data_IF_628230661025
#
_entry.id   IF_628230661025
#
_cell.length_a   1.000
_cell.length_b   1.000
_cell.length_c   1.000
_cell.angle_alpha   90.00
_cell.angle_beta   90.00
_cell.angle_gamma   90.00
#
_symmetry.space_group_name_H-M   'P 1'
#
loop_
_entity.id
_entity.type
_entity.pdbx_description
1 polymer ?
#
# COMPACT_ATOMS: atom_id res chain seq x y z
N UNK A 1 -22.24 -33.70 -8.70
CA UNK A 1 -21.81 -31.98 -8.21
C UNK A 1 -23.35 -31.51 -8.04
N UNK A 2 -23.67 -30.82 -8.68
CA UNK A 2 -25.41 -31.13 -8.90
C UNK A 2 -26.51 -31.28 -8.04
N UNK A 3 -26.45 -32.75 -8.74
CA UNK A 3 -27.26 -33.48 -7.29
C UNK A 3 -26.56 -33.71 -5.70
N UNK A 4 -25.68 -33.45 -5.96
CA UNK A 4 -25.04 -32.61 -4.17
C UNK A 4 -25.25 -31.55 -3.29
N UNK A 5 -25.64 -30.56 -4.09
CA UNK A 5 -26.01 -29.03 -4.22
C UNK A 5 -27.75 -29.13 -4.00
N UNK A 6 -28.62 -30.29 -4.72
CA UNK A 6 -29.46 -30.24 -4.49
C UNK A 6 -30.27 -31.03 -3.57
N UNK A 7 -29.46 -31.91 -2.46
CA UNK A 7 -29.73 -32.70 -1.34
C UNK A 7 -29.37 -31.64 0.09
N UNK A 8 -28.42 -30.31 -0.25
CA UNK A 8 -28.13 -29.52 0.59
C UNK A 8 -29.19 -29.06 0.75
N UNK A 9 -30.20 -28.40 -0.32
CA UNK A 9 -31.04 -27.04 -0.55
C UNK A 9 -32.49 -27.72 -0.24
N UNK A 10 -32.69 -29.58 -0.38
CA UNK A 10 -33.81 -30.57 0.34
C UNK A 10 -33.94 -30.66 1.59
N UNK A 11 -32.82 -30.23 2.49
CA UNK A 11 -32.74 -30.75 3.85
C UNK A 11 -33.30 -29.61 4.77
N UNK A 12 -33.46 -28.03 4.62
CA UNK A 12 -34.01 -27.01 4.85
C UNK A 12 -32.50 -26.67 6.33
N UNK A 13 -31.65 -25.66 5.85
CA UNK A 13 -31.01 -24.92 6.96
C UNK A 13 -31.90 -24.86 8.36
N UNK A 14 -31.33 -25.07 9.62
CA UNK A 14 -32.21 -24.54 10.71
C UNK A 14 -31.82 -22.63 10.09
N UNK A 15 -32.45 -21.67 9.83
CA UNK A 15 -32.25 -20.49 9.93
C UNK A 15 -31.86 -20.68 11.71
N UNK A 16 -31.00 -19.49 11.72
CA UNK A 16 -30.34 -19.18 13.71
C UNK A 16 -29.59 -19.94 14.28
N UNK A 17 -28.61 -20.45 13.96
CA UNK A 17 -27.50 -21.01 14.83
C UNK A 17 -26.01 -20.38 14.03
N UNK A 18 -25.10 -20.29 14.99
CA UNK A 18 -23.87 -20.14 15.07
C UNK A 18 -22.98 -20.86 13.79
N UNK A 19 -23.23 -21.96 13.65
CA UNK A 19 -23.08 -22.95 12.89
C UNK A 19 -23.28 -22.07 11.37
N UNK A 20 -24.51 -21.27 11.10
CA UNK A 20 -24.59 -20.73 9.89
C UNK A 20 -23.21 -19.78 9.36
N UNK A 21 -23.25 -19.13 10.60
CA UNK A 21 -22.31 -17.80 10.30
C UNK A 21 -20.86 -18.44 9.96
N UNK A 22 -20.50 -19.29 10.96
CA UNK A 22 -19.76 -20.22 11.01
C UNK A 22 -18.70 -20.99 9.36
N UNK A 23 -20.37 -21.21 8.90
CA UNK A 23 -19.73 -22.12 7.75
C UNK A 23 -19.82 -21.23 6.58
N UNK A 24 -20.78 -19.89 6.62
CA UNK A 24 -20.38 -18.78 5.50
C UNK A 24 -19.06 -18.32 5.94
N UNK A 25 -18.45 -18.00 6.62
CA UNK A 25 -17.26 -17.59 7.32
C UNK A 25 -15.82 -18.57 6.93
N UNK A 26 -16.06 -20.27 6.99
CA UNK A 26 -15.45 -21.26 6.66
C UNK A 26 -15.14 -20.86 4.83
N UNK A 27 -16.60 -20.65 4.41
CA UNK A 27 -16.45 -20.94 2.95
C UNK A 27 -15.28 -19.63 2.31
N UNK A 28 -15.93 -18.59 3.36
CA UNK A 28 -14.75 -17.21 3.01
C UNK A 28 -13.09 -17.23 3.43
N UNK A 29 -12.79 -18.10 3.72
CA UNK A 29 -11.33 -19.11 3.81
C UNK A 29 -10.65 -19.16 2.33
N UNK A 30 -9.22 -18.90 2.31
CA UNK A 30 -8.78 -19.08 1.37
C UNK A 30 -8.83 -19.50 0.42
N UNK A 31 -9.27 -21.24 0.42
CA UNK A 31 -8.95 -22.26 -0.29
C UNK A 31 -9.66 -22.18 -1.96
N UNK A 32 -10.96 -21.03 -1.90
CA UNK A 32 -11.56 -20.85 -3.00
C UNK A 32 -12.10 -19.52 -3.12
N UNK A 33 -11.61 -18.88 -3.49
CA UNK A 33 -12.14 -17.41 -3.19
C UNK A 33 -13.28 -17.15 -4.66
N UNK A 34 -14.09 -18.05 -5.16
CA UNK A 34 -14.96 -18.28 -6.14
C UNK A 34 -16.08 -19.03 -5.75
N UNK A 35 -16.16 -19.43 -4.49
CA UNK A 35 -17.01 -20.34 -3.54
C UNK A 35 -18.35 -19.51 -3.02
N UNK A 36 -18.06 -18.20 -2.76
CA UNK A 36 -19.76 -17.25 -2.50
C UNK A 36 -20.26 -17.28 -3.67
N UNK A 37 -21.52 -18.21 -3.60
CA UNK A 37 -22.49 -18.57 -4.47
C UNK A 37 -23.55 -16.87 -3.94
N UNK A 38 -23.65 -16.65 -5.01
CA UNK A 38 -24.40 -14.92 -5.23
C UNK A 38 -25.58 -15.22 -4.46
N UNK A 39 -26.44 -16.58 -4.14
CA UNK A 39 -27.30 -16.66 -3.20
C UNK A 39 -27.20 -16.77 -1.67
N UNK A 40 -25.49 -17.14 -1.32
CA UNK A 40 -25.19 -16.74 0.37
C UNK A 40 -25.34 -15.35 0.43
N UNK A 41 -24.68 -14.50 -0.60
CA UNK A 41 -24.43 -13.16 -0.23
C UNK A 41 -25.78 -12.00 -0.09
N UNK A 42 -26.97 -13.13 -0.96
CA UNK A 42 -28.11 -12.00 -1.19
C UNK A 42 -28.81 -12.80 0.35
N UNK A 43 -28.69 -14.01 0.96
CA UNK A 43 -29.50 -14.63 1.84
C UNK A 43 -29.11 -13.54 3.29
N UNK A 44 -27.45 -13.50 3.04
CA UNK A 44 -27.23 -12.26 4.49
C UNK A 44 -27.47 -10.95 4.35
N UNK A 45 -27.36 -10.46 3.24
CA UNK A 45 -27.64 -9.13 3.08
C UNK A 45 -29.06 -8.92 3.35
N UNK A 46 -30.49 -9.90 2.57
CA UNK A 46 -31.75 -9.63 2.85
C UNK A 46 -31.61 -9.52 4.47
N UNK A 47 -30.73 -10.49 5.51
CA UNK A 47 -31.44 -10.61 6.48
C UNK A 47 -30.91 -9.36 7.55
N UNK A 48 -29.60 -8.79 6.74
CA UNK A 48 -28.90 -8.02 7.49
C UNK A 48 -30.08 -6.85 7.16
N UNK A 49 -30.43 -6.35 6.21
CA UNK A 49 -31.45 -5.72 5.49
C UNK A 49 -32.62 -5.08 6.13
N UNK A 50 -33.36 -6.38 6.51
CA UNK A 50 -34.38 -6.62 7.94
C UNK A 50 -34.10 -5.91 8.67
N UNK A 51 -33.15 -6.26 9.73
CA UNK A 51 -32.42 -6.45 10.84
C UNK A 51 -32.32 -4.47 11.20
N UNK A 52 -31.78 -3.97 9.73
CA UNK A 52 -31.31 -2.72 10.18
C UNK A 52 -32.70 -1.35 9.64
N UNK A 53 -33.58 -2.47 9.13
CA UNK A 53 -35.09 -1.79 8.98
C UNK A 53 -36.04 -1.79 10.55
N UNK A 54 -35.67 -2.59 10.88
CA UNK A 54 -36.35 -3.04 12.00
C UNK A 54 -35.35 -1.85 13.18
N UNK A 55 -34.35 -1.43 13.19
CA UNK A 55 -33.77 -0.26 14.02
C UNK A 55 -33.96 1.08 13.89
N UNK A 56 -34.33 1.30 12.13
CA UNK A 56 -34.38 2.58 12.20
C UNK A 56 -35.79 2.89 11.65
N UNK A 57 -36.91 2.52 11.70
CA UNK A 57 -38.52 2.30 12.12
C UNK A 57 -38.90 3.25 13.55
N UNK A 58 -37.84 2.63 14.69
CA UNK A 58 -37.98 2.81 16.00
C UNK A 58 -37.66 4.46 16.52
N UNK A 59 -37.07 5.12 15.66
CA UNK A 59 -36.30 6.47 15.91
C UNK A 59 -36.49 7.74 15.39
N UNK A 60 -37.44 7.91 14.61
CA UNK A 60 -37.88 8.84 14.06
C UNK A 60 -39.88 9.39 13.82
N UNK A 61 -39.60 9.57 15.60
CA UNK A 61 -40.97 10.46 15.60
C UNK A 61 -40.68 10.99 17.32
N UNK A 62 -40.77 12.04 16.69
CA UNK A 62 -39.95 13.49 17.61
C UNK A 62 -40.44 13.35 19.06
N UNK A 63 -39.75 13.39 20.08
CA UNK A 63 -39.74 13.73 21.68
C UNK A 63 -37.85 14.13 21.59
N UNK A 64 -37.71 14.83 23.43
CA UNK A 64 -36.41 15.30 23.27
C UNK A 64 -35.35 14.37 23.86
N UNK A 65 -33.94 14.87 23.98
CA UNK A 65 -32.65 14.48 24.36
C UNK A 65 -33.02 13.97 26.32
N UNK A 66 -33.72 13.05 26.82
CA UNK A 66 -33.38 12.30 28.10
C UNK A 66 -33.24 10.80 27.93
N UNK A 67 -32.35 10.33 28.43
CA UNK A 67 -31.91 8.54 28.71
C UNK A 67 -31.53 7.80 27.41
N UNK A 68 -30.03 7.65 27.06
CA UNK A 68 -29.82 7.19 25.93
C UNK A 68 -30.18 5.48 26.52
N UNK A 69 -30.95 5.05 26.30
CA UNK A 69 -31.19 3.27 26.75
C UNK A 69 -30.09 2.82 25.50
N UNK A 70 -28.63 1.86 25.97
CA UNK A 70 -28.03 0.86 25.46
C UNK A 70 -29.44 -0.37 25.61
N UNK A 71 -29.77 -0.66 24.50
CA UNK A 71 -30.17 -2.09 24.13
C UNK A 71 -28.98 -2.91 24.55
N UNK A 72 -29.11 -4.00 25.63
CA UNK A 72 -28.38 -4.71 26.00
C UNK A 72 -28.01 -5.67 24.57
N UNK A 73 -26.49 -5.69 24.36
CA UNK A 73 -25.99 -6.62 23.44
C UNK A 73 -26.27 -8.19 23.77
N UNK A 74 -26.73 -8.42 25.32
CA UNK A 74 -27.06 -9.95 25.33
C UNK A 74 -28.17 -10.18 24.48
N UNK A 75 -29.03 -9.65 24.14
CA UNK A 75 -30.41 -9.62 23.53
C UNK A 75 -30.14 -9.77 21.69
N UNK A 76 -29.24 -9.14 21.21
CA UNK A 76 -28.31 -9.76 20.24
C UNK A 76 -27.78 -10.85 19.74
N UNK A 77 -27.11 -11.24 20.94
CA UNK A 77 -26.29 -12.24 20.88
C UNK A 77 -26.90 -13.74 21.44
N UNK A 78 -28.38 -13.23 22.08
CA UNK A 78 -29.01 -14.69 22.42
C UNK A 78 -29.78 -15.20 21.23
N UNK A 79 -30.57 -14.13 20.17
CA UNK A 79 -30.96 -14.13 19.07
C UNK A 79 -30.31 -14.62 17.70
N UNK A 80 -29.08 -14.78 17.63
CA UNK A 80 -28.26 -15.68 16.85
C UNK A 80 -27.30 -16.54 17.01
N UNK A 81 -27.81 -16.92 18.55
CA UNK A 81 -26.70 -18.73 19.24
C UNK A 81 -25.43 -18.59 19.22
N UNK A 82 -24.65 -16.44 19.22
CA UNK A 82 -23.32 -16.42 19.26
C UNK A 82 -23.26 -16.00 20.96
N UNK A 83 -22.19 -17.57 21.40
CA UNK A 83 -21.72 -17.12 22.95
C UNK A 83 -20.38 -16.23 22.74
N UNK A 84 -20.52 -15.01 23.05
CA UNK A 84 -19.61 -13.76 22.71
C UNK A 84 -19.45 -13.12 24.40
N UNK A 85 -18.69 -13.93 25.07
CA UNK A 85 -18.18 -13.56 26.11
C UNK A 85 -17.85 -12.04 26.09
N UNK A 86 -18.72 -11.21 26.87
CA UNK A 86 -18.43 -10.02 26.52
C UNK A 86 -17.36 -9.27 27.21
N UNK A 87 -17.27 -10.31 27.97
CA UNK A 87 -15.88 -10.01 29.26
C UNK A 87 -14.44 -9.93 28.27
N UNK A 88 -14.68 -10.71 27.71
CA UNK A 88 -13.58 -11.15 26.61
C UNK A 88 -13.12 -9.87 25.50
N UNK A 89 -14.50 -9.13 25.24
CA UNK A 89 -14.24 -7.77 24.37
C UNK A 89 -13.79 -7.12 25.27
N UNK A 90 -13.96 -6.76 26.62
CA UNK A 90 -12.94 -5.55 27.27
C UNK A 90 -12.04 -6.19 28.12
N UNK A 91 -11.83 -6.93 27.77
CA UNK A 91 -10.84 -7.47 28.57
C UNK A 91 -9.20 -7.43 27.69
N UNK A 92 -9.23 -7.26 26.76
CA UNK A 92 -8.40 -6.73 25.72
C UNK A 92 -7.63 -5.45 25.22
N UNK A 93 -8.28 -4.68 26.25
CA UNK A 93 -8.27 -3.55 25.50
C UNK A 93 -6.86 -2.82 26.66
N UNK A 94 -5.31 -3.96 26.90
CA UNK A 94 -4.45 -3.47 27.23
C UNK A 94 -3.87 -2.63 26.42
N UNK A 95 -3.19 -1.03 26.88
CA UNK A 95 -2.76 -0.22 26.71
C UNK A 95 -1.54 -0.34 25.38
N UNK A 96 -2.31 0.34 24.57
CA UNK A 96 -1.53 1.50 23.33
C UNK A 96 0.16 1.57 23.92
N UNK A 97 0.96 1.80 24.35
CA UNK A 97 1.84 2.47 24.52
C UNK A 97 2.59 3.65 23.85
N UNK A 98 1.78 4.41 24.43
CA UNK A 98 1.48 5.97 23.63
C UNK A 98 3.01 6.76 24.32
N UNK A 99 4.26 6.04 23.21
CA UNK A 99 5.02 7.19 22.82
C UNK A 99 3.78 8.35 21.65
N UNK A 100 4.80 9.95 22.18
CA UNK A 100 4.04 10.96 21.25
C UNK A 100 4.02 10.37 19.86
N UNK A 101 2.74 10.29 19.45
CA UNK A 101 2.90 9.85 17.54
C UNK A 101 2.67 10.74 16.97
N UNK A 102 3.67 10.84 15.88
CA UNK A 102 3.54 12.31 14.90
C UNK A 102 2.84 11.68 14.20
N UNK A 103 1.97 13.33 13.76
CA UNK A 103 0.36 13.19 13.37
C UNK A 103 0.74 13.41 11.86
N UNK A 104 1.46 14.61 11.73
CA UNK A 104 1.70 15.43 10.88
C UNK A 104 3.05 15.08 10.04
N UNK A 105 3.05 15.30 8.87
CA UNK A 105 4.20 15.38 7.93
C UNK A 105 4.56 16.44 6.46
N UNK A 106 5.58 17.16 6.92
CA UNK A 106 5.71 18.22 5.60
C UNK A 106 6.49 17.73 4.44
N UNK A 107 5.96 18.19 3.69
CA UNK A 107 6.83 17.87 2.49
C UNK A 107 8.35 18.07 2.30
N UNK A 108 8.87 19.16 3.68
CA UNK A 108 10.42 19.01 3.49
C UNK A 108 10.63 18.67 4.94
N UNK A 109 10.02 17.59 5.49
CA UNK A 109 10.61 17.80 6.77
C UNK A 109 11.84 16.93 7.18
N UNK A 110 12.53 16.11 6.32
CA UNK A 110 13.75 15.96 6.17
C UNK A 110 15.04 17.00 6.27
N UNK A 111 14.32 18.08 5.91
CA UNK A 111 14.80 19.71 5.67
C UNK A 111 16.51 19.11 4.81
N UNK A 112 17.28 20.29 4.95
CA UNK A 112 18.77 20.03 4.26
C UNK A 112 19.69 19.03 4.81
N UNK A 113 19.29 17.78 4.63
CA UNK A 113 20.25 16.80 5.21
C UNK A 113 21.03 16.38 4.42
N UNK A 114 21.94 16.19 4.55
CA UNK A 114 23.18 15.35 3.45
C UNK A 114 22.95 14.29 2.62
N UNK A 115 23.32 14.63 1.29
CA UNK A 115 22.59 13.73 0.18
C UNK A 115 23.69 13.64 -0.85
N UNK A 116 23.53 12.50 -1.89
CA UNK A 116 23.99 13.13 -3.42
C UNK A 116 23.43 13.72 -3.78
N UNK A 117 24.00 14.70 -4.92
CA UNK A 117 23.56 15.35 -5.42
C UNK A 117 22.59 15.16 -7.02
N UNK A 118 21.77 15.54 -7.20
CA UNK A 118 21.02 14.63 -8.26
C UNK A 118 20.49 15.84 -9.14
N UNK A 119 21.52 16.26 -10.03
CA UNK A 119 21.29 16.48 -11.14
C UNK A 119 21.15 15.64 -12.40
N UNK A 120 19.96 16.08 -13.70
CA UNK A 120 20.06 15.61 -14.54
C UNK A 120 21.32 15.81 -15.61
N UNK A 121 22.02 15.04 -15.96
CA UNK A 121 22.92 14.43 -17.24
C UNK A 121 22.67 14.01 -18.31
N UNK A 122 23.45 14.38 -19.44
CA UNK A 122 23.37 13.69 -20.96
C UNK A 122 23.48 11.91 -20.55
N UNK A 123 22.63 11.53 -21.52
CA UNK A 123 22.56 9.82 -21.44
C UNK A 123 23.99 9.04 -21.67
N UNK A 124 25.25 9.84 -21.85
CA UNK A 124 26.15 9.30 -22.22
C UNK A 124 26.93 9.17 -20.52
N UNK A 125 26.67 10.21 -19.67
CA UNK A 125 26.91 9.82 -18.52
C UNK A 125 25.89 9.08 -17.39
N UNK A 126 24.75 8.80 -17.94
CA UNK A 126 23.97 7.67 -17.19
C UNK A 126 24.40 6.39 -17.46
N UNK A 127 24.46 6.16 -19.45
CA UNK A 127 25.29 4.50 -19.69
C UNK A 127 26.60 4.75 -18.89
N UNK A 128 27.38 5.48 -18.62
CA UNK A 128 28.63 5.01 -18.09
C UNK A 128 28.42 4.98 -16.69
N UNK A 129 27.40 5.72 -15.52
CA UNK A 129 27.03 5.22 -14.59
C UNK A 129 26.70 3.78 -14.63
N UNK A 130 26.02 3.60 -15.56
CA UNK A 130 24.59 2.19 -15.75
C UNK A 130 25.48 0.74 -15.83
N UNK A 131 26.86 1.07 -16.52
CA UNK A 131 27.78 0.45 -16.54
C UNK A 131 28.70 -0.12 -15.52
N UNK A 132 29.03 0.79 -15.05
CA UNK A 132 29.93 0.82 -13.47
C UNK A 132 28.94 -0.08 -12.16
N UNK A 133 28.14 0.66 -12.64
CA UNK A 133 26.80 0.23 -10.95
C UNK A 133 26.35 -1.27 -11.63
N UNK A 134 26.01 -1.69 -12.85
CA UNK A 134 25.25 -3.34 -12.89
C UNK A 134 26.92 -3.60 -12.69
N UNK A 135 27.65 -3.83 -13.35
CA UNK A 135 28.98 -4.40 -13.12
C UNK A 135 29.55 -4.83 -11.58
N UNK A 136 29.05 -3.89 -10.65
CA UNK A 136 29.42 -3.94 -9.49
C UNK A 136 28.62 -4.62 -8.80
N UNK A 137 27.17 -4.22 -9.17
CA UNK A 137 26.08 -5.36 -8.88
C UNK A 137 26.44 -7.11 -8.96
N UNK A 138 27.37 -6.89 -9.66
CA UNK A 138 27.34 -8.66 -10.11
C UNK A 138 29.17 -9.06 -9.24
N UNK A 139 30.07 -7.77 -9.43
CA UNK A 139 31.01 -8.18 -9.00
C UNK A 139 31.59 -7.74 -7.68
N UNK A 140 31.19 -6.71 -6.47
CA UNK A 140 31.39 -6.09 -5.38
C UNK A 140 30.41 -4.89 -5.50
N UNK A 141 29.49 -5.40 -4.14
CA UNK A 141 28.41 -4.19 -3.56
C UNK A 141 29.24 -3.17 -3.09
N UNK A 142 29.31 -1.94 -3.21
CA UNK A 142 30.23 -0.52 -2.84
C UNK A 142 29.19 0.54 -1.97
N UNK A 143 29.11 1.45 -1.53
CA UNK A 143 28.22 2.38 -1.29
C UNK A 143 28.43 3.14 -2.30
N UNK A 144 29.12 3.44 -3.37
CA UNK A 144 29.08 4.05 -4.65
C UNK A 144 27.98 3.34 -5.57
N UNK A 145 27.81 1.75 -5.66
CA UNK A 145 27.11 1.02 -6.23
C UNK A 145 25.27 1.37 -5.88
N UNK A 146 25.12 1.63 -4.34
CA UNK A 146 23.63 1.62 -4.16
C UNK A 146 23.60 3.79 -4.44
N UNK A 147 24.47 4.35 -4.54
CA UNK A 147 24.09 5.18 -5.20
C UNK A 147 24.35 5.82 -6.67
N UNK A 148 24.72 5.16 -7.41
CA UNK A 148 24.30 4.63 -8.72
C UNK A 148 22.89 4.21 -8.95
N UNK A 149 22.77 3.77 -7.95
CA UNK A 149 21.16 2.91 -8.36
C UNK A 149 20.30 4.61 -8.05
N UNK A 150 20.71 5.15 -7.11
CA UNK A 150 19.74 6.41 -6.64
C UNK A 150 20.05 7.60 -7.80
N UNK A 151 21.47 7.85 -8.62
CA UNK A 151 21.41 8.70 -9.49
C UNK A 151 20.61 8.12 -10.77
N UNK A 152 20.74 6.76 -11.38
CA UNK A 152 20.20 5.94 -12.62
C UNK A 152 18.52 6.35 -12.56
N UNK A 153 18.23 5.74 -11.11
CA UNK A 153 16.65 5.79 -10.99
C UNK A 153 15.85 7.29 -11.52
N UNK A 154 16.75 7.92 -10.78
CA UNK A 154 16.29 10.05 -10.89
C UNK A 154 16.44 9.96 -12.40
N UNK A 155 17.46 9.67 -13.20
CA UNK A 155 17.73 9.76 -14.32
C UNK A 155 16.52 8.38 -15.41
N UNK A 156 15.22 8.53 -15.07
CA UNK A 156 13.70 7.77 -15.63
C UNK A 156 13.50 8.76 -16.41
N UNK A 157 13.34 8.12 -17.80
CA UNK A 157 12.60 9.13 -19.06
C UNK A 157 11.51 7.97 -19.44
N UNK A 158 10.73 8.60 -20.09
CA UNK A 158 9.60 8.12 -21.07
C UNK A 158 10.41 7.74 -22.06
N UNK A 159 9.63 6.62 -23.18
CA UNK A 159 10.26 6.49 -24.88
C UNK A 159 10.26 7.60 -25.24
N UNK A 160 9.39 8.55 -25.47
CA UNK A 160 8.98 9.99 -25.62
C UNK A 160 10.81 10.98 -25.08
N UNK A 161 11.38 10.58 -24.17
CA UNK A 161 12.56 11.25 -23.36
C UNK A 161 12.04 12.48 -22.41
N UNK A 162 10.77 12.30 -22.29
CA UNK A 162 10.29 13.56 -21.32
C UNK A 162 10.65 12.44 -19.75
N UNK A 163 11.13 13.78 -18.75
CA UNK A 163 12.17 13.04 -17.51
C UNK A 163 10.73 12.48 -16.21
N UNK A 164 10.65 11.93 -16.00
CA UNK A 164 9.70 11.12 -14.71
C UNK A 164 9.96 12.23 -13.35
N UNK A 165 11.14 12.21 -12.90
CA UNK A 165 11.39 13.32 -12.24
C UNK A 165 11.81 14.73 -12.12
N UNK A 166 10.81 15.38 -11.27
CA UNK A 166 11.38 16.65 -11.65
C UNK A 166 12.58 17.08 -10.81
N UNK A 167 12.85 18.80 -10.93
CA UNK A 167 14.13 19.17 -10.35
C UNK A 167 13.71 19.18 -8.99
N UNK A 168 14.90 18.59 -8.25
CA UNK A 168 14.40 19.24 -6.86
C UNK A 168 15.06 20.54 -6.22
N UNK A 169 14.00 20.68 -5.71
CA UNK A 169 13.66 22.11 -4.94
C UNK A 169 15.03 22.72 -4.01
N UNK A 170 15.51 23.86 -4.24
CA UNK A 170 16.72 24.43 -3.07
C UNK A 170 16.56 24.09 -1.45
N UNK A 171 15.02 23.94 -1.31
CA UNK A 171 14.71 23.66 0.25
C UNK A 171 15.07 21.88 0.80
N UNK A 172 15.43 21.08 -0.41
CA UNK A 172 15.71 19.91 -0.31
C UNK A 172 17.04 19.74 -0.19
N UNK A 173 17.66 20.97 -0.86
CA UNK A 173 19.33 20.79 -0.91
C UNK A 173 19.78 21.57 -0.44
N UNK A 174 20.81 21.06 0.05
CA UNK A 174 22.37 21.36 1.28
C UNK A 174 23.03 21.06 0.23
N UNK A 175 23.82 22.52 -0.17
CA UNK A 175 24.71 22.48 -1.43
C UNK A 175 26.15 22.18 -0.36
N UNK A 176 26.19 22.54 0.53
CA UNK A 176 27.49 22.33 1.43
C UNK A 176 27.73 21.09 1.89
N UNK A 177 27.02 20.08 1.76
CA UNK A 177 26.61 18.74 2.22
C UNK A 177 26.20 17.82 0.95
N UNK A 178 25.81 18.18 0.37
CA UNK A 178 25.50 16.78 -1.29
C UNK A 178 27.03 16.53 -1.81
N UNK A 179 27.52 15.60 -2.34
CA UNK A 179 28.09 14.63 -2.82
C UNK A 179 27.93 14.32 -4.20
N UNK A 180 28.43 15.14 -4.92
CA UNK A 180 28.90 14.38 -6.53
C UNK A 180 28.73 12.72 -6.97
N UNK A 181 28.24 12.07 -6.93
CA UNK A 181 28.45 10.81 -7.81
C UNK A 181 29.81 9.96 -7.70
N UNK A 182 30.57 10.96 -8.49
CA UNK A 182 31.82 10.29 -8.56
C UNK A 182 32.85 10.64 -7.08
N UNK A 183 32.38 11.19 -6.30
CA UNK A 183 33.05 11.67 -4.95
C UNK A 183 32.74 10.98 -4.09
N UNK A 184 31.67 9.33 -4.32
CA UNK A 184 31.26 8.59 -3.03
C UNK A 184 32.30 7.89 -3.13
N UNK A 185 32.31 7.26 -2.34
CA UNK A 185 33.66 6.07 -1.83
C UNK A 185 33.38 4.76 -2.18
N UNK A 186 33.91 4.23 -2.92
CA UNK A 186 34.32 3.05 -3.87
C UNK A 186 34.76 2.13 -2.89
N UNK A 187 34.86 2.06 -1.69
CA UNK A 187 36.04 1.07 -1.06
C UNK A 187 35.26 0.37 -0.70
N UNK A 188 34.97 -1.30 -1.29
CA UNK A 188 34.51 -2.37 -1.07
C UNK A 188 34.89 -3.11 0.45
N UNK A 189 33.27 -2.45 1.14
CA UNK A 189 33.47 -2.85 2.20
C UNK A 189 33.19 -4.78 2.67
N UNK A 190 32.42 -5.38 1.36
CA UNK A 190 31.97 -6.79 1.38
C UNK A 190 32.57 -7.16 -0.49
N UNK A 191 33.03 -8.50 -0.48
CA UNK A 191 33.68 -8.59 -2.01
C UNK A 191 33.00 -9.58 -1.68
N UNK A 192 31.76 -9.92 -2.74
CA UNK A 192 30.83 -11.20 -3.01
C UNK A 192 31.05 -11.33 -4.94
N UNK A 193 32.10 -12.25 -5.18
CA UNK A 193 31.62 -13.01 -6.90
C UNK A 193 30.09 -13.70 -6.93
N UNK A 194 29.71 -13.18 -7.54
CA UNK A 194 28.40 -12.85 -7.78
C UNK A 194 28.06 -13.68 -9.45
N UNK A 195 28.64 -13.41 -10.19
CA UNK A 195 28.97 -14.28 -11.50
C UNK A 195 29.33 -13.26 -12.26
N UNK A 196 29.24 -13.62 -14.15
CA UNK A 196 30.18 -12.67 -14.67
C UNK A 196 29.05 -11.58 -15.02
N UNK A 197 29.66 -10.29 -15.46
CA UNK A 197 28.94 -9.06 -15.20
C UNK A 197 27.75 -9.18 -16.68
N UNK A 198 26.74 -8.57 -16.43
CA UNK A 198 25.56 -8.44 -17.29
C UNK A 198 25.97 -7.99 -18.95
N UNK A 199 25.31 -8.34 -19.59
CA UNK A 199 25.89 -8.44 -20.93
C UNK A 199 25.03 -7.20 -21.69
N UNK A 200 25.71 -6.89 -22.93
CA UNK A 200 24.57 -5.11 -23.23
C UNK A 200 24.30 -5.64 -24.92
N UNK A 201 23.46 -5.91 -25.23
CA UNK A 201 22.82 -5.66 -26.83
C UNK A 201 23.80 -4.70 -27.34
N UNK A 202 24.16 -5.22 -28.79
CA UNK A 202 25.28 -4.43 -29.53
C UNK A 202 24.54 -3.46 -29.98
N UNK A 203 24.51 -1.78 -29.24
CA UNK A 203 24.31 -1.20 -29.83
C UNK A 203 25.11 -0.18 -30.89
N UNK A 204 24.80 0.48 -31.66
CA UNK A 204 25.83 1.73 -32.29
C UNK A 204 25.87 2.71 -32.32
N UNK A 205 26.81 2.84 -30.75
CA UNK A 205 27.29 3.94 -30.11
C UNK A 205 27.07 5.27 -30.58
N UNK A 206 27.28 5.26 -32.38
CA UNK A 206 26.94 6.52 -33.03
C UNK A 206 25.85 6.90 -33.43
N UNK A 207 24.50 6.08 -33.04
CA UNK A 207 23.11 6.33 -33.04
C UNK A 207 22.61 6.88 -31.70
N UNK A 208 22.04 8.35 -31.68
CA UNK A 208 21.72 9.00 -30.64
C UNK A 208 20.36 7.81 -30.14
N UNK A 209 19.75 7.04 -30.93
CA UNK A 209 18.22 6.29 -30.37
C UNK A 209 18.73 5.10 -29.80
N UNK A 210 20.15 4.49 -29.97
CA UNK A 210 20.88 3.43 -29.65
C UNK A 210 21.16 4.25 -27.77
N UNK A 211 22.05 5.02 -28.10
CA UNK A 211 22.23 5.22 -27.14
C UNK A 211 21.24 5.55 -25.98
N UNK A 212 20.12 6.62 -26.36
CA UNK A 212 18.86 6.84 -25.34
C UNK A 212 18.00 5.66 -24.79
N UNK A 213 17.63 4.73 -25.73
CA UNK A 213 17.61 3.62 -25.16
C UNK A 213 18.27 2.51 -24.31
N UNK A 214 19.36 2.49 -24.11
CA UNK A 214 20.66 2.01 -23.38
C UNK A 214 20.72 2.60 -21.69
N UNK A 215 20.21 3.97 -21.86
CA UNK A 215 20.48 4.84 -20.30
C UNK A 215 19.05 4.65 -20.28
N UNK A 216 17.88 4.43 -21.21
CA UNK A 216 16.38 4.57 -20.17
C UNK A 216 16.45 2.90 -19.56
N UNK A 217 17.12 1.78 -20.39
CA UNK A 217 17.22 0.50 -19.52
C UNK A 217 17.98 0.49 -18.11
N UNK A 218 18.40 1.15 -18.22
CA UNK A 218 19.49 1.16 -16.97
C UNK A 218 19.30 2.00 -15.85
N UNK A 219 18.18 3.01 -15.95
CA UNK A 219 17.08 3.89 -15.11
C UNK A 219 16.25 3.21 -14.98
N UNK A 220 15.26 1.93 -15.68
CA UNK A 220 14.55 1.61 -15.51
C UNK A 220 14.67 0.57 -14.38
N UNK A 221 15.81 0.00 -14.51
CA UNK A 221 16.69 -1.34 -13.64
C UNK A 221 16.87 -0.51 -12.67
N UNK A 222 17.42 0.33 -12.74
CA UNK A 222 17.75 1.12 -11.17
C UNK A 222 16.54 1.41 -10.43
N UNK A 223 15.31 2.17 -11.33
CA UNK A 223 14.34 2.75 -10.41
C UNK A 223 14.02 1.54 -9.45
N UNK A 224 13.48 0.49 -10.35
CA UNK A 224 12.97 -0.80 -9.70
C UNK A 224 13.42 -1.40 -8.79
N UNK A 225 14.88 -0.91 -8.06
CA UNK A 225 15.37 -1.24 -6.95
C UNK A 225 14.78 -0.20 -5.71
N UNK A 226 14.12 0.37 -5.89
CA UNK A 226 13.28 1.65 -5.02
C UNK A 226 12.69 0.70 -3.78
N UNK A 227 11.68 -0.10 -4.55
CA UNK A 227 10.84 -1.30 -3.41
C UNK A 227 11.81 -1.66 -2.66
N UNK A 228 13.19 -1.75 -2.52
CA UNK A 228 14.03 -2.16 -1.51
C UNK A 228 13.89 -1.82 -0.06
N UNK A 229 13.75 -0.39 -0.33
CA UNK A 229 13.04 0.66 1.32
C UNK A 229 12.07 -0.14 1.90
N UNK A 230 10.92 -0.93 1.13
CA UNK A 230 10.21 -1.54 1.90
C UNK A 230 10.30 -2.85 1.94
N UNK A 231 10.17 -3.43 0.50
CA UNK A 231 10.10 -5.44 0.10
C UNK A 231 11.36 -5.73 0.62
N UNK A 232 11.13 -7.33 1.15
CA UNK A 232 12.45 -8.20 1.24
C UNK A 232 13.18 -8.49 0.09
N UNK A 233 14.20 -8.79 0.37
CA UNK A 233 15.61 -8.56 -1.17
C UNK A 233 14.78 -10.30 -2.04
N UNK A 234 14.00 -11.01 -0.98
CA UNK A 234 13.65 -12.54 -1.50
C UNK A 234 12.71 -11.93 -2.64
N UNK A 235 11.66 -11.02 -2.61
CA UNK A 235 10.75 -10.70 -3.25
C UNK A 235 11.15 -9.65 -4.48
N UNK A 236 12.30 -9.31 -4.77
CA UNK A 236 13.37 -8.64 -5.62
C UNK A 236 13.50 -9.68 -6.52
N UNK A 237 13.59 -10.55 -6.37
CA UNK A 237 14.59 -12.00 -7.02
C UNK A 237 13.49 -12.43 -8.21
N UNK A 238 11.72 -12.54 -7.97
CA UNK A 238 11.21 -13.12 -7.91
C UNK A 238 10.51 -12.07 -9.36
N UNK A 239 10.74 -10.94 -9.04
CA UNK A 239 9.93 -10.36 -10.11
C UNK A 239 10.67 -10.02 -11.70
N UNK A 240 12.09 -10.89 -11.32
CA UNK A 240 12.35 -10.26 -12.64
C UNK A 240 12.34 -10.47 -14.06
N UNK A 241 11.39 -11.53 -14.23
CA UNK A 241 10.56 -11.57 -15.95
C UNK A 241 9.45 -10.62 -15.79
N UNK A 242 9.06 -10.24 -14.66
CA UNK A 242 7.58 -9.33 -14.95
C UNK A 242 8.35 -7.84 -15.32
N UNK A 243 9.71 -7.80 -14.71
CA UNK A 243 10.20 -6.55 -15.17
C UNK A 243 10.63 -6.31 -16.28
N UNK A 244 11.35 -7.05 -17.34
CA UNK A 244 11.68 -7.75 -18.49
C UNK A 244 9.91 -7.22 -19.47
N UNK A 245 9.19 -7.96 -19.10
CA UNK A 245 7.63 -7.68 -19.50
C UNK A 245 7.22 -6.65 -19.60
N UNK A 246 7.23 -5.77 -18.29
CA UNK A 246 6.52 -4.20 -18.69
C UNK A 246 7.31 -3.57 -19.52
N UNK A 247 8.58 -3.62 -18.96
CA UNK A 247 9.36 -3.20 -19.68
C UNK A 247 9.17 -2.48 -21.10
N UNK A 248 9.15 -3.56 -21.88
CA UNK A 248 8.56 -3.63 -23.42
C UNK A 248 7.29 -3.17 -23.89
N UNK A 249 6.36 -3.29 -22.56
CA UNK A 249 4.69 -2.60 -22.36
C UNK A 249 5.15 -1.11 -22.39
N UNK A 250 6.10 -0.91 -21.49
CA UNK A 250 6.38 0.87 -21.13
C UNK A 250 6.69 1.57 -22.75
N UNK A 251 7.99 0.87 -23.18
CA UNK A 251 9.17 1.26 -23.73
C UNK A 251 8.94 1.39 -25.52
N UNK A 252 7.83 0.21 -26.06
CA UNK A 252 7.74 -0.32 -27.02
C UNK A 252 9.07 -0.94 -27.69
N UNK A 253 10.29 -1.06 -27.06
CA UNK A 253 11.22 -1.82 -27.67
C UNK A 253 11.96 -2.80 -26.58
N UNK A 254 12.67 -3.64 -26.58
CA UNK A 254 13.28 -4.73 -25.59
C UNK A 254 14.20 -4.05 -24.78
N UNK A 255 14.46 -4.51 -23.60
CA UNK A 255 14.92 -4.21 -22.59
C UNK A 255 16.63 -4.53 -23.09
N UNK A 256 17.54 -3.70 -23.16
CA UNK A 256 18.88 -3.29 -23.93
C UNK A 256 20.16 -4.00 -23.07
N UNK A 257 20.02 -4.38 -21.48
CA UNK A 257 20.83 -4.58 -20.63
C UNK A 257 20.03 -6.29 -20.02
N UNK A 258 21.08 -7.09 -20.98
CA UNK A 258 20.34 -8.39 -20.63
C UNK A 258 21.35 -9.10 -19.23
N UNK A 259 20.63 -10.28 -18.66
CA UNK A 259 21.41 -11.12 -17.81
C UNK A 259 21.21 -9.65 -16.09
N UNK A 260 20.96 -9.39 -16.06
CA UNK A 260 21.10 -8.05 -15.09
C UNK A 260 19.86 -8.73 -13.97
N UNK A 261 20.12 -10.09 -13.47
CA UNK A 261 19.60 -10.52 -12.62
C UNK A 261 20.38 -10.72 -11.60
N UNK A 262 20.50 -9.86 -10.09
CA UNK A 262 21.75 -10.06 -9.39
C UNK A 262 21.63 -11.25 -8.42
N UNK A 263 22.25 -11.80 -8.10
CA UNK A 263 22.42 -12.64 -6.80
C UNK A 263 20.86 -12.25 -5.26
N UNK A 264 20.38 -13.05 -5.10
CA UNK A 264 20.30 -12.73 -3.64
C UNK A 264 20.93 -12.06 -2.54
N UNK A 265 21.94 -12.25 -2.72
CA UNK A 265 23.09 -12.19 -1.58
C UNK A 265 23.78 -10.39 -2.37
N UNK A 266 23.35 -10.36 -3.68
CA UNK A 266 23.81 -8.95 -4.14
C UNK A 266 22.63 -8.30 -3.94
N UNK A 267 21.52 -8.45 -3.82
CA UNK A 267 20.04 -7.78 -3.29
C UNK A 267 20.44 -7.59 -1.90
N UNK A 268 20.55 -8.45 -1.09
CA UNK A 268 20.73 -8.09 0.32
C UNK A 268 21.70 -7.30 0.75
N UNK A 269 22.29 -7.14 0.32
CA UNK A 269 23.93 -6.05 0.14
C UNK A 269 23.17 -4.34 -0.06
N UNK A 270 22.80 -4.66 -1.44
CA UNK A 270 21.81 -2.92 -1.86
C UNK A 270 20.97 -2.68 -1.15
N UNK A 271 20.27 -3.86 -0.44
CA UNK A 271 19.22 -3.02 0.77
C UNK A 271 19.88 -2.37 1.63
N UNK A 272 20.86 -3.33 2.37
CA UNK A 272 21.78 -2.22 3.39
C UNK A 272 22.05 -1.28 2.79
N UNK A 273 23.37 -0.49 2.15
CA UNK A 273 23.48 0.17 1.81
C UNK A 273 22.51 1.09 1.17
N UNK A 274 21.13 1.08 0.98
CA UNK A 274 19.89 2.07 0.59
C UNK A 274 20.28 2.38 1.72
N UNK A 275 19.47 1.77 2.89
CA UNK A 275 19.02 2.16 4.33
C UNK A 275 20.47 3.16 4.67
N UNK A 276 21.33 3.02 4.40
CA UNK A 276 21.96 4.03 4.73
C UNK A 276 21.76 5.79 4.67
N UNK A 277 21.81 6.58 6.28
CA UNK A 277 21.15 7.97 6.09
C UNK A 277 21.35 8.93 5.06
N UNK A 278 22.51 9.01 4.13
CA UNK A 278 22.89 9.62 2.75
C UNK A 278 21.93 9.44 2.00
N UNK A 279 21.86 8.54 1.64
CA UNK A 279 21.13 7.22 0.76
C UNK A 279 19.70 7.72 0.72
N UNK A 280 18.85 7.16 2.14
CA UNK A 280 17.73 7.65 2.60
C UNK A 280 17.12 8.79 2.35
N UNK A 281 18.02 9.74 2.51
CA UNK A 281 17.79 11.09 2.16
C UNK A 281 17.97 11.70 1.01
N UNK A 282 18.54 11.25 0.10
CA UNK A 282 18.64 10.90 -1.22
C UNK A 282 17.45 10.53 -2.08
N UNK A 283 16.85 9.10 -1.23
CA UNK A 283 15.64 8.71 -1.77
C UNK A 283 14.38 9.71 -1.46
N UNK A 284 14.51 10.24 -0.38
CA UNK A 284 13.37 10.79 -0.34
C UNK A 284 13.36 12.32 -1.05
N UNK A 285 14.71 12.93 -1.84
CA UNK A 285 14.39 14.08 -2.75
C UNK A 285 13.76 12.97 -4.33
N UNK A 286 13.84 12.06 -4.36
CA UNK A 286 13.89 10.86 -5.68
C UNK A 286 12.01 10.86 -5.56
N UNK A 287 11.66 10.43 -4.34
CA UNK A 287 10.37 10.61 -4.06
C UNK A 287 9.90 11.98 -4.29
N UNK A 288 10.12 12.77 -3.54
CA UNK A 288 9.41 14.33 -3.74
C UNK A 288 9.64 14.73 -5.42
N UNK A 289 10.53 14.38 -6.13
CA UNK A 289 10.39 15.26 -7.52
C UNK A 289 9.49 13.73 -8.52
N UNK A 290 9.30 12.81 -8.28
CA UNK A 290 8.43 11.85 -8.62
C UNK A 290 6.79 12.40 -8.41
N UNK A 291 6.55 13.27 -7.41
CA UNK A 291 5.44 13.17 -6.98
C UNK A 291 4.85 15.03 -7.30
N UNK A 292 5.12 14.89 -9.02
CA UNK A 292 4.60 16.08 -9.66
C UNK A 292 3.30 16.14 -9.46
N UNK A 293 2.73 17.50 -9.91
CA UNK A 293 1.48 17.68 -9.61
C UNK A 293 1.04 17.96 -11.49
N UNK A 294 1.96 17.45 -12.13
CA UNK A 294 1.34 16.76 -13.42
C UNK A 294 1.07 15.26 -13.40
N UNK A 295 0.09 15.02 -13.08
CA UNK A 295 -0.03 13.36 -13.16
C UNK A 295 0.56 12.56 -14.42
N UNK A 296 1.44 12.70 -15.00
CA UNK A 296 1.91 12.07 -16.03
C UNK A 296 2.60 10.75 -15.41
N UNK A 297 2.64 9.84 -16.28
CA UNK A 297 3.54 8.94 -16.32
C UNK A 297 3.35 7.78 -15.12
N UNK A 298 1.91 8.15 -14.10
CA UNK A 298 1.45 7.30 -12.69
C UNK A 298 1.49 5.60 -13.19
N UNK A 299 1.43 4.90 -14.40
CA UNK A 299 1.53 3.81 -14.38
C UNK A 299 2.96 3.54 -13.87
N UNK A 300 3.76 3.41 -14.76
CA UNK A 300 5.47 3.32 -14.61
C UNK A 300 5.64 3.63 -13.02
N UNK A 301 5.47 4.80 -12.47
CA UNK A 301 5.90 5.31 -11.40
C UNK A 301 5.20 4.13 -10.40
N UNK A 302 3.63 4.02 -10.60
CA UNK A 302 2.80 3.03 -9.58
C UNK A 302 3.52 1.44 -9.99
N UNK A 303 4.35 0.91 -10.70
CA UNK A 303 4.81 -0.01 -11.16
C UNK A 303 6.17 -0.34 -10.60
N UNK A 304 7.01 0.69 -10.74
CA UNK A 304 8.46 0.59 -10.52
C UNK A 304 8.81 0.66 -8.65
N UNK A 305 8.14 1.86 -8.63
CA UNK A 305 8.25 2.12 -6.75
C UNK A 305 7.13 2.23 -5.91
N UNK A 306 6.07 3.36 -6.60
CA UNK A 306 4.99 3.99 -5.69
C UNK A 306 4.00 2.47 -5.05
N UNK A 307 3.47 2.04 -5.73
CA UNK A 307 2.76 0.75 -4.99
C UNK A 307 3.39 -0.13 -3.80
N UNK A 308 4.72 0.09 -3.72
CA UNK A 308 5.71 -0.97 -3.12
C UNK A 308 5.78 -0.27 -1.44
N UNK A 309 6.16 1.48 -1.65
CA UNK A 309 6.81 2.06 -0.86
C UNK A 309 5.54 3.65 -0.59
N UNK A 310 4.48 3.42 -1.15
CA UNK A 310 3.38 4.23 -0.50
C UNK A 310 3.01 3.66 0.73
N UNK A 311 2.60 4.46 1.57
CA UNK A 311 1.32 4.07 2.97
C UNK A 311 1.81 2.80 3.51
N UNK A 312 3.42 2.51 3.45
CA UNK A 312 4.18 1.52 4.50
C UNK A 312 3.56 1.15 5.43
N UNK A 313 3.11 0.09 5.62
CA UNK A 313 2.27 -0.23 6.71
C UNK A 313 1.02 0.37 7.43
N UNK A 314 0.22 0.97 6.68
CA UNK A 314 -0.47 1.70 6.46
C UNK A 314 -2.31 1.64 5.51
N UNK A 315 -2.31 -0.15 5.49
CA UNK A 315 -3.56 -0.39 4.55
C UNK A 315 -4.83 0.12 4.91
N UNK A 316 -4.90 0.67 6.05
CA UNK A 316 -6.18 1.28 5.97
C UNK A 316 -6.35 2.71 5.45
N UNK A 317 -5.84 2.95 5.06
CA UNK A 317 -4.99 4.15 4.77
C UNK A 317 -5.61 4.15 2.93
N UNK A 318 -5.26 3.55 2.04
CA UNK A 318 -5.49 3.20 0.47
C UNK A 318 -6.88 2.37 0.78
N UNK A 319 -6.75 1.76 1.56
CA UNK A 319 -8.38 1.03 1.69
C UNK A 319 -10.00 1.81 1.79
N UNK A 320 -9.49 2.86 2.85
CA UNK A 320 -10.46 3.80 3.33
C UNK A 320 -10.96 4.92 1.52
N UNK A 321 -9.69 5.12 1.20
CA UNK A 321 -9.70 5.83 0.41
C UNK A 321 -10.77 5.50 -0.78
N UNK A 322 -10.25 4.24 -1.34
CA UNK A 322 -10.51 3.52 -2.60
C UNK A 322 -12.11 3.39 -2.02
N UNK A 323 -12.91 2.72 -0.62
CA UNK A 323 -14.21 2.99 -0.18
C UNK A 323 -15.07 4.32 -0.99
N UNK A 324 -14.12 5.29 -0.47
CA UNK A 324 -14.89 6.94 -0.20
C UNK A 324 -15.08 6.88 -2.01
N UNK A 325 -14.30 6.41 -2.88
CA UNK A 325 -13.96 6.89 -4.13
C UNK A 325 -15.08 5.87 -4.65
N UNK A 326 -15.58 4.58 -4.08
CA UNK A 326 -16.03 3.39 -5.07
C UNK A 326 -17.71 3.63 -4.12
N UNK A 327 -17.44 4.23 -3.29
CA UNK A 327 -19.37 4.58 -2.35
C UNK A 327 -19.46 6.30 -2.57
N UNK A 328 -18.79 6.33 -3.45
CA UNK A 328 -19.02 8.33 -3.63
C UNK A 328 -19.34 9.31 -1.90
N UNK A 329 -18.76 8.26 -1.07
CA UNK A 329 -18.69 9.18 0.30
C UNK A 329 -17.51 10.15 0.69
N UNK A 330 -17.97 11.11 1.52
CA UNK A 330 -16.99 11.75 2.15
C UNK A 330 -16.74 10.74 3.43
N UNK A 331 -15.08 11.79 3.69
CA UNK A 331 -14.37 10.84 5.08
C UNK A 331 -15.08 10.63 5.85
N UNK A 332 -15.89 11.57 6.67
CA UNK A 332 -16.65 11.80 7.58
C UNK A 332 -18.31 10.86 7.65
N UNK A 333 -19.25 10.51 6.01
CA UNK A 333 -19.50 9.71 5.77
C UNK A 333 -19.41 8.84 6.25
N UNK A 334 -18.15 7.76 5.21
CA UNK A 334 -17.51 6.75 5.68
C UNK A 334 -17.28 6.25 7.15
N UNK A 335 -16.72 6.98 7.90
CA UNK A 335 -16.17 6.79 9.07
C UNK A 335 -17.78 7.05 9.98
N UNK A 336 -19.01 7.75 9.78
CA UNK A 336 -19.64 7.83 10.52
C UNK A 336 -20.32 5.98 10.40
N UNK A 337 -20.53 5.43 8.91
CA UNK A 337 -21.39 4.38 8.90
C UNK A 337 -20.69 3.31 9.62
N UNK A 338 -19.67 3.20 9.43
CA UNK A 338 -18.59 2.37 10.04
C UNK A 338 -18.44 2.76 11.80
N UNK A 339 -18.69 3.53 12.19
CA UNK A 339 -18.52 3.83 13.26
C UNK A 339 -18.89 2.68 14.46
N UNK A 340 -18.02 2.21 15.33
CA UNK A 340 -18.13 1.46 16.50
C UNK A 340 -17.58 1.70 17.72
N UNK A 341 -17.47 1.84 19.23
CA UNK A 341 -16.96 1.88 19.73
C UNK A 341 -15.31 1.85 20.09
N UNK A 342 -14.89 0.38 19.44
CA UNK A 342 -14.02 -0.26 18.76
C UNK A 342 -12.80 0.64 18.20
N UNK A 343 -13.99 1.01 17.43
CA UNK A 343 -13.26 1.69 15.65
C UNK A 343 -13.09 3.49 16.11
N UNK A 344 -13.28 3.78 16.98
CA UNK A 344 -13.59 5.27 17.11
C UNK A 344 -12.74 6.06 16.94
N UNK A 345 -11.76 5.94 17.83
CA UNK A 345 -10.21 6.25 17.75
C UNK A 345 -9.49 6.51 16.13
N UNK A 346 -9.99 4.92 16.07
CA UNK A 346 -8.96 4.67 14.55
C UNK A 346 -9.58 5.11 13.39
N UNK A 347 -11.19 5.80 13.49
CA UNK A 347 -11.64 6.44 12.59
C UNK A 347 -11.61 8.03 12.28
N UNK A 348 -11.51 8.25 13.77
CA UNK A 348 -11.03 9.67 13.93
C UNK A 348 -9.95 10.51 13.56
N UNK A 349 -8.70 9.06 13.84
CA UNK A 349 -7.55 9.63 13.41
C UNK A 349 -7.46 9.38 11.79
N UNK A 350 -7.88 8.19 11.13
CA UNK A 350 -8.06 8.27 9.21
C UNK A 350 -8.40 10.00 8.92
N UNK A 351 -9.87 10.14 9.87
CA UNK A 351 -10.79 11.30 9.34
C UNK A 351 -9.64 12.71 9.63
N UNK A 352 -9.09 12.38 10.52
CA UNK A 352 -7.99 13.59 10.75
C UNK A 352 -6.95 13.86 9.43
N UNK A 353 -6.00 12.41 9.08
CA UNK A 353 -5.90 12.47 7.89
C UNK A 353 -6.20 12.93 6.55
N UNK A 354 -7.36 12.54 6.54
CA UNK A 354 -7.64 12.89 5.38
C UNK A 354 -8.04 14.50 5.09
N UNK A 355 -8.65 15.08 6.49
CA UNK A 355 -8.62 16.60 6.76
C UNK A 355 -7.76 17.28 6.29
N UNK A 356 -6.77 16.85 7.24
CA UNK A 356 -5.50 17.49 7.58
C UNK A 356 -4.39 17.39 6.46
N UNK A 357 -4.12 15.91 5.89
CA UNK A 357 -2.89 16.06 5.07
C UNK A 357 -3.44 15.64 3.38
N UNK A 358 -4.40 15.57 3.09
CA UNK A 358 -5.01 14.93 2.12
C UNK A 358 -4.90 16.69 1.07
N UNK A 359 -5.05 18.02 1.63
CA UNK A 359 -5.27 19.41 1.15
C UNK A 359 -4.38 19.47 0.29
N UNK A 360 -4.90 20.47 -0.61
CA UNK A 360 -3.38 21.24 -1.66
C UNK A 360 -2.80 22.54 -0.65
N UNK A 361 -2.63 22.17 1.10
CA UNK A 361 -1.71 23.45 1.91
C UNK A 361 0.03 23.19 0.97
N UNK A 362 0.26 24.57 0.51
CA UNK A 362 1.69 24.64 0.20
C UNK A 362 2.55 23.21 1.36
N UNK A 363 2.79 23.11 2.57
CA UNK A 363 3.20 22.23 3.23
C UNK A 363 3.07 20.71 2.52
N UNK A 364 2.22 20.00 1.76
CA UNK A 364 1.32 18.87 1.89
C UNK A 364 1.40 18.75 0.05
N UNK A 365 1.57 19.73 -0.60
CA UNK A 365 1.17 19.87 -2.16
C UNK A 365 1.01 18.32 -2.40
N UNK A 366 2.82 17.58 -2.28
CA UNK A 366 3.16 16.69 -3.13
C UNK A 366 2.28 15.30 -1.95
N UNK A 367 2.10 15.31 -1.05
CA UNK A 367 1.78 14.50 -0.01
C UNK A 367 2.52 13.71 0.33
N UNK A 368 4.15 13.82 0.62
CA UNK A 368 5.08 13.05 1.38
C UNK A 368 4.97 12.44 2.17
N UNK A 369 3.93 12.90 2.83
CA UNK A 369 2.97 12.07 4.26
C UNK A 369 3.12 10.67 4.02
N UNK A 370 2.55 9.86 2.74
CA UNK A 370 2.07 8.97 2.28
C UNK A 370 3.17 7.88 2.56
N UNK A 371 4.65 8.57 2.35
CA UNK A 371 5.90 7.76 2.24
C UNK A 371 6.67 8.19 3.93
N UNK A 372 6.02 8.71 4.45
CA UNK A 372 7.07 8.68 5.98
C UNK A 372 7.30 7.70 7.07
N UNK A 373 6.52 7.06 6.85
CA UNK A 373 6.80 5.51 7.94
C UNK A 373 7.92 4.87 7.20
N UNK A 374 8.42 5.26 6.10
CA UNK A 374 9.55 5.05 5.45
C UNK A 374 11.03 5.40 6.77
N UNK A 375 10.71 6.83 6.52
CA UNK A 375 11.87 7.48 7.54
C UNK A 375 11.63 7.72 8.94
N UNK A 376 10.42 7.37 9.64
CA UNK A 376 9.78 7.49 10.67
C UNK A 376 9.01 6.42 11.33
N UNK A 377 9.51 5.66 11.73
CA UNK A 377 8.11 4.10 12.81
C UNK A 377 7.49 4.93 13.21
N UNK A 378 7.02 5.86 13.87
CA UNK A 378 6.22 6.59 14.90
C UNK A 378 5.16 7.04 13.94
N UNK A 379 5.29 7.67 13.09
CA UNK A 379 4.36 7.86 12.15
C UNK A 379 3.30 7.27 11.76
N UNK A 380 1.63 8.18 12.47
CA UNK A 380 1.05 7.45 12.26
C UNK A 380 0.72 5.98 12.81
N UNK A 381 1.42 5.97 14.23
CA UNK A 381 1.65 4.77 14.82
C UNK A 381 0.35 3.81 15.06
N UNK A 382 -0.60 4.78 15.64
CA UNK A 382 -1.51 3.90 15.49
C UNK A 382 -2.81 3.70 14.35
N UNK A 383 -1.81 4.02 13.43
CA UNK A 383 -3.36 3.10 12.30
C UNK A 383 -2.21 2.43 11.33
N UNK A 384 -1.00 1.65 12.24
CA UNK A 384 -0.37 0.43 11.78
C UNK A 384 -0.94 -0.44 11.51
N UNK A 385 -0.97 -1.42 10.41
CA UNK A 385 -2.05 -2.35 9.85
C UNK A 385 -1.95 -3.57 10.98
N UNK A 386 -0.73 -4.06 11.66
CA UNK A 386 -0.74 -4.66 12.58
C UNK A 386 -1.48 -4.14 13.83
N UNK A 387 -1.94 -3.18 14.33
CA UNK A 387 -2.94 -2.38 15.40
C UNK A 387 -3.77 -2.11 14.64
N UNK A 388 -4.40 -1.95 13.76
CA UNK A 388 -5.55 -1.72 12.92
C UNK A 388 -6.31 -2.72 12.43
N UNK A 389 -6.08 -4.21 12.18
CA UNK A 389 -6.34 -5.07 11.52
C UNK A 389 -8.17 -5.31 11.10
N UNK A 390 -8.69 -5.52 12.50
CA UNK A 390 -10.05 -5.28 12.33
C UNK A 390 -11.14 -3.87 11.50
N UNK A 391 -10.60 -3.17 11.50
CA UNK A 391 -11.02 -2.04 10.35
C UNK A 391 -10.37 -1.79 9.27
N UNK A 392 -9.06 -2.07 9.04
CA UNK A 392 -8.87 -2.47 7.61
C UNK A 392 -8.71 -3.72 7.11
N UNK A 393 -9.68 -4.73 7.48
CA UNK A 393 -10.13 -5.77 7.23
C UNK A 393 -11.94 -5.71 6.74
N UNK A 394 -12.45 -4.21 7.86
CA UNK A 394 -13.87 -4.22 7.25
C UNK A 394 -14.07 -3.34 6.10
N UNK A 395 -12.89 -2.41 5.58
CA UNK A 395 -12.45 -1.50 4.51
C UNK A 395 -12.41 -3.10 3.06
N UNK A 396 -11.79 -4.33 3.64
CA UNK A 396 -11.61 -4.68 2.64
C UNK A 396 -12.67 -5.68 2.04
N UNK A 397 -13.54 -6.18 3.08
CA UNK A 397 -14.67 -6.81 2.66
C UNK A 397 -15.65 -5.94 1.88
N UNK A 398 -15.81 -4.34 2.33
CA UNK A 398 -16.76 -3.66 1.52
C UNK A 398 -16.29 -3.62 0.30
N UNK A 399 -15.23 -3.39 0.11
CA UNK A 399 -14.49 -3.25 -1.59
C UNK A 399 -14.82 -4.81 -2.22
N UNK A 400 -14.44 -5.64 -1.69
CA UNK A 400 -14.61 -7.18 -2.33
C UNK A 400 -16.70 -7.26 -2.41
N UNK A 401 -17.13 -6.84 -1.79
CA UNK A 401 -18.86 -6.86 -1.85
C UNK A 401 -18.95 -6.27 -3.23
N UNK A 402 -18.49 -5.15 -2.94
CA UNK A 402 -18.73 -3.76 -4.18
C UNK A 402 -18.48 -3.95 -5.86
N UNK A 403 -16.90 -4.40 -5.21
CA UNK A 403 -16.11 -4.28 -7.03
C UNK A 403 -15.20 -5.81 -6.35
N UNK A 404 -15.25 -6.93 -6.60
CA UNK A 404 -14.77 -8.00 -6.37
C UNK A 404 -13.90 -8.27 -7.38
N UNK A 405 -13.79 -7.69 -8.82
CA UNK A 405 -12.69 -7.82 -10.16
C UNK A 405 -11.70 -7.37 -9.59
N UNK A 406 -11.59 -6.09 -8.97
CA UNK A 406 -10.23 -5.75 -8.62
C UNK A 406 -9.69 -5.70 -7.26
N UNK A 407 -10.39 -6.42 -6.77
CA UNK A 407 -10.33 -6.56 -4.76
C UNK A 407 -9.58 -7.68 -4.16
N UNK A 408 -9.83 -8.72 -5.46
CA UNK A 408 -9.45 -10.63 -4.79
C UNK A 408 -7.72 -10.58 -4.67
N UNK A 409 -6.98 -9.38 -4.60
CA UNK A 409 -5.91 -9.66 -4.07
C UNK A 409 -5.78 -9.02 -2.79
N UNK A 410 -6.62 -8.18 -2.23
CA UNK A 410 -6.79 -7.21 -1.10
C UNK A 410 -6.70 -8.47 0.55
N UNK A 411 -7.14 -9.05 0.72
CA UNK A 411 -6.87 -10.27 1.48
C UNK A 411 -5.44 -10.81 1.38
N UNK A 412 -4.59 -10.90 1.02
CA UNK A 412 -3.22 -11.64 0.54
C UNK A 412 -2.52 -10.56 1.08
N UNK A 413 -3.02 -9.40 1.65
CA UNK A 413 -1.82 -8.60 2.71
C UNK A 413 -1.65 -9.91 3.91
N UNK A 414 -0.01 -10.03 4.07
CA UNK A 414 0.21 -10.30 5.08
C UNK A 414 -0.56 -10.73 6.77
N UNK A 415 -0.48 -9.19 6.44
CA UNK A 415 -0.95 -8.78 8.30
C UNK A 415 -2.32 -9.00 8.53
N UNK A 416 -3.07 -9.31 7.62
CA UNK A 416 -4.64 -9.57 7.36
C UNK A 416 -4.74 -11.31 7.22
N UNK A 417 -3.87 -11.93 7.09
CA UNK A 417 -4.10 -13.40 7.16
C UNK A 417 -3.69 -13.66 8.30
N UNK A 418 -3.15 -13.20 9.42
CA UNK A 418 -3.32 -13.50 10.40
C UNK A 418 -4.51 -13.02 11.54
N UNK A 419 -5.52 -12.93 11.06
CA UNK A 419 -6.54 -12.01 11.91
C UNK A 419 -7.04 -13.34 12.69
N UNK A 420 -6.93 -13.19 14.08
CA UNK A 420 -7.97 -13.89 14.94
C UNK A 420 -9.47 -13.87 14.33
N UNK A 421 -10.42 -15.31 14.47
CA UNK A 421 -11.36 -15.63 14.19
C UNK A 421 -12.46 -14.77 14.57
N UNK A 422 -12.86 -14.03 15.49
CA UNK A 422 -13.08 -13.26 16.34
C UNK A 422 -13.16 -11.72 15.59
N UNK A 423 -11.54 -11.18 15.33
CA UNK A 423 -11.65 -9.80 14.89
C UNK A 423 -12.19 -9.96 13.59
N UNK A 424 -12.16 -11.02 12.80
CA UNK A 424 -12.22 -10.93 11.04
C UNK A 424 -13.70 -11.31 11.10
N UNK A 425 -14.62 -11.84 12.12
CA UNK A 425 -16.20 -12.16 11.97
C UNK A 425 -16.92 -10.63 12.58
N UNK A 426 -16.30 -10.49 13.07
CA UNK A 426 -16.72 -8.95 13.89
C UNK A 426 -15.57 -7.55 12.36
N UNK A 427 -14.91 -7.69 11.85
CA UNK A 427 -14.87 -6.96 10.72
C UNK A 427 -15.76 -7.23 9.62
N UNK A 428 -15.97 -8.30 9.33
CA UNK A 428 -17.49 -8.60 8.28
C UNK A 428 -18.69 -8.20 9.04
N UNK A 429 -18.69 -8.33 10.00
CA UNK A 429 -20.25 -7.48 10.52
C UNK A 429 -20.36 -5.90 10.03
N UNK A 430 -18.81 -5.67 10.62
CA UNK A 430 -19.07 -3.87 10.73
C UNK A 430 -18.83 -3.28 9.11
N UNK A 431 -18.62 -4.29 8.09
CA UNK A 431 -18.64 -3.97 6.91
C UNK A 431 -20.03 -3.96 6.43
N UNK A 432 -20.42 -5.23 6.35
CA UNK A 432 -22.25 -5.18 6.04
C UNK A 432 -23.41 -4.39 6.42
N UNK A 433 -22.94 -4.05 7.96
CA UNK A 433 -23.34 -3.30 8.74
C UNK A 433 -23.36 -1.59 7.62
N UNK A 434 -22.67 -1.26 7.65
CA UNK A 434 -22.25 -0.33 6.80
C UNK A 434 -22.88 -0.13 4.80
N UNK A 435 -22.94 -1.01 4.61
CA UNK A 435 -23.62 -1.42 3.37
C UNK A 435 -25.16 -1.95 3.66
N UNK A 436 -25.37 -1.97 4.51
CA UNK A 436 -27.13 -2.13 4.85
C UNK A 436 -27.49 -0.37 4.80
N UNK A 437 -26.96 0.22 6.17
CA UNK A 437 -26.82 1.38 6.23
C UNK A 437 -26.56 2.91 4.68
N UNK A 438 -26.11 2.37 4.10
CA UNK A 438 -26.22 2.69 2.76
C UNK A 438 -27.09 2.43 1.54
N UNK A 439 -27.91 1.37 1.70
CA UNK A 439 -28.72 1.03 0.94
C UNK A 439 -29.91 1.58 1.69
N UNK A 440 -30.46 1.72 2.99
CA UNK A 440 -31.54 2.56 3.34
C UNK A 440 -31.71 3.80 3.31
N UNK A 441 -30.47 4.12 3.75
CA UNK A 441 -30.25 6.40 3.91
C UNK A 441 -30.32 6.66 2.71
N UNK A 442 -29.50 6.21 1.69
CA UNK A 442 -29.24 7.01 0.74
C UNK A 442 -28.07 7.70 0.25
N UNK A 443 -27.39 7.57 -0.24
CA UNK A 443 -25.78 8.19 -0.12
C UNK A 443 -26.17 9.67 -0.01
N UNK A 444 -27.39 10.55 0.18
CA UNK A 444 -27.02 11.98 -0.01
C UNK A 444 -27.58 12.40 0.77
N UNK A 445 -28.36 11.28 1.96
CA UNK A 445 -29.05 12.00 2.88
C UNK A 445 -28.27 11.99 4.51
N UNK A 446 -26.73 11.57 4.22
CA UNK A 446 -25.83 11.20 5.03
C UNK A 446 -24.82 11.86 5.69
#
# INVERSE_FOLDING_TARGET
>A
MRSYMDNIISKGFPETSTEGVQRAYDLIQPNDPTAVSESVYDKVMQHLTESASAQLTDRYDGVPVTEVHTQPVSEITDKFGIDIDINILLANFEGFGGGPEKRDWDDFEPKRMACINLVHSADEKVIEVGRKTFKEIHTQITTATAAGILFLAYHLQTENGERIFEDIPPELRNDEDMLEYDQIDSSPMSTIYTGTAPREFSFNYNDPAGTRKLAISYSYLACSYLRLYRKPAEDYIKIGRHLKEKFTKFYSFDLAVLDARPSLDAVKLIKIHLERPRNMNTFYQILWAGETTRRTHVPLKNFLYRNHVSYAGLHCIPLFLRCMELLHLSATQLAKVLYTVSNERKLDAIVSVMNDLMGETRNHERQMWRFARIFNNDFLSSLRTKYCKRITLSFAFILLAKDPSTSNDILKISELQDVGRFDGASALLDALRALAILTHVGSDNL
#
